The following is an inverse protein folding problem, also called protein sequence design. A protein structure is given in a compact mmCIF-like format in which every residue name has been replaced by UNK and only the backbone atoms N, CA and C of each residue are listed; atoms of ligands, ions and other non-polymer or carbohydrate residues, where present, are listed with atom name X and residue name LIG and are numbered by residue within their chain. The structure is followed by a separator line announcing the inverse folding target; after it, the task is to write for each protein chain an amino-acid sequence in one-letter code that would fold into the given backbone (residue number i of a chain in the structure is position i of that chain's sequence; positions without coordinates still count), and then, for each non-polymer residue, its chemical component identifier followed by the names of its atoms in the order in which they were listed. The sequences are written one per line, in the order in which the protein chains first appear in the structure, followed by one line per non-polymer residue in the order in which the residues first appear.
data_IF_218928285365
#
_entry.id   IF_218928285365
#
_cell.length_a   1.000
_cell.length_b   1.000
_cell.length_c   1.000
_cell.angle_alpha   90.00
_cell.angle_beta   90.00
_cell.angle_gamma   90.00
#
_symmetry.space_group_name_H-M   'P 1'
#
loop_
_entity.id
_entity.type
_entity.pdbx_description
1 polymer ?
#
# COMPACT_ATOMS: atom_id res chain seq x y z
N UNK A 1 28.53 4.70 -27.71
CA UNK A 1 27.20 4.77 -26.91
C UNK A 1 27.30 3.48 -25.88
N UNK A 2 27.68 3.93 -24.76
CA UNK A 2 27.32 3.57 -23.33
C UNK A 2 26.06 3.56 -23.37
N UNK A 3 26.18 1.80 -22.90
CA UNK A 3 24.40 1.53 -22.20
C UNK A 3 24.89 1.55 -20.83
N UNK A 4 23.99 2.71 -20.65
CA UNK A 4 23.89 3.06 -19.00
C UNK A 4 23.06 1.51 -18.51
N UNK A 5 23.46 1.04 -17.81
CA UNK A 5 22.92 0.09 -17.10
C UNK A 5 22.15 0.92 -15.77
N UNK A 6 20.95 0.87 -16.06
CA UNK A 6 20.15 1.31 -15.11
C UNK A 6 19.94 0.44 -13.97
N UNK A 7 21.07 0.80 -12.60
CA UNK A 7 21.06 -0.51 -11.55
C UNK A 7 19.55 -0.15 -10.98
N UNK A 8 18.95 -1.45 -10.84
CA UNK A 8 17.59 -1.74 -10.26
C UNK A 8 18.11 -1.10 -8.59
N UNK A 9 16.70 -0.46 -8.73
CA UNK A 9 16.66 -0.23 -6.66
C UNK A 9 16.38 -1.65 -5.98
N UNK A 10 16.77 -1.56 -4.54
CA UNK A 10 16.83 -2.38 -3.65
C UNK A 10 16.01 -2.06 -2.36
N UNK A 11 15.16 -3.16 -1.81
CA UNK A 11 14.89 -2.71 -0.40
C UNK A 11 15.54 -3.35 0.26
N UNK A 12 15.11 -2.38 1.90
CA UNK A 12 15.75 -2.86 2.60
C UNK A 12 16.01 -4.71 3.08
N UNK A 13 14.98 -5.75 2.58
CA UNK A 13 14.57 -7.05 2.23
C UNK A 13 15.13 -7.82 1.03
N UNK A 14 15.41 -7.02 0.44
CA UNK A 14 16.26 -7.68 -0.69
C UNK A 14 17.89 -8.72 -0.88
N UNK A 15 18.31 -8.56 0.31
CA UNK A 15 19.55 -9.93 0.58
C UNK A 15 18.74 -11.17 1.11
N UNK A 16 17.60 -10.77 2.52
CA UNK A 16 16.64 -11.26 2.90
C UNK A 16 15.82 -12.15 1.62
N UNK A 17 15.65 -11.66 0.61
CA UNK A 17 15.08 -12.30 -0.29
C UNK A 17 16.25 -13.63 -1.33
N UNK A 18 17.05 -13.19 -1.04
CA UNK A 18 18.35 -13.40 -1.93
C UNK A 18 18.67 -15.12 -1.48
N UNK A 19 18.88 -14.56 0.12
CA UNK A 19 18.93 -15.77 1.10
C UNK A 19 17.73 -16.86 1.31
N UNK A 20 16.63 -16.47 1.26
CA UNK A 20 15.54 -17.32 1.16
C UNK A 20 15.35 -18.09 -0.06
N UNK A 21 16.09 -17.87 -1.24
CA UNK A 21 16.12 -18.60 -2.55
C UNK A 21 15.37 -18.11 -3.13
N UNK A 22 14.66 -16.54 -3.28
CA UNK A 22 13.82 -16.23 -4.13
C UNK A 22 14.18 -16.00 -5.63
N UNK A 23 12.99 -16.16 -6.42
CA UNK A 23 12.89 -16.12 -8.18
C UNK A 23 12.96 -14.44 -7.82
N UNK A 24 14.14 -13.55 -8.01
CA UNK A 24 14.01 -12.32 -8.08
C UNK A 24 13.81 -11.94 -9.92
N UNK A 25 13.03 -10.33 -10.06
CA UNK A 25 13.08 -9.70 -11.42
C UNK A 25 12.81 -8.51 -10.85
N UNK A 26 12.94 -7.53 -12.07
CA UNK A 26 12.91 -5.94 -12.12
C UNK A 26 11.07 -6.30 -11.94
N UNK A 27 10.73 -5.21 -11.02
CA UNK A 27 9.17 -4.91 -10.88
C UNK A 27 9.45 -3.38 -10.43
N UNK A 28 8.53 -2.14 -11.47
CA UNK A 28 8.77 -1.04 -11.08
C UNK A 28 10.26 -0.25 -10.81
N UNK A 29 10.67 -0.64 -11.48
CA UNK A 29 12.57 -0.79 -10.92
C UNK A 29 13.15 -0.92 -10.20
N UNK A 30 12.32 -1.75 -8.89
CA UNK A 30 13.23 -2.42 -8.11
C UNK A 30 13.44 -4.15 -8.36
N UNK A 31 15.11 -4.56 -7.58
CA UNK A 31 14.67 -6.06 -7.67
C UNK A 31 13.40 -6.98 -6.94
N UNK A 32 12.45 -7.39 -7.27
CA UNK A 32 11.90 -7.62 -5.97
C UNK A 32 11.36 -9.48 -6.04
N UNK A 33 11.25 -10.04 -4.95
CA UNK A 33 10.97 -11.45 -5.06
C UNK A 33 9.18 -11.77 -5.95
N UNK A 34 9.97 -12.43 -7.02
CA UNK A 34 8.66 -12.48 -7.60
C UNK A 34 7.79 -14.45 -6.98
N UNK A 35 8.71 -15.05 -6.43
CA UNK A 35 8.43 -16.74 -5.66
C UNK A 35 9.98 -16.88 -5.07
N UNK A 36 9.32 -17.92 -4.08
CA UNK A 36 10.41 -18.55 -3.24
C UNK A 36 10.03 -20.13 -3.32
N UNK A 37 8.53 -20.61 -3.37
CA UNK A 37 8.45 -22.22 -3.27
C UNK A 37 7.63 -22.59 -4.59
N UNK A 38 6.83 -21.42 -4.71
CA UNK A 38 6.15 -21.34 -6.18
C UNK A 38 4.49 -20.41 -6.31
N UNK A 39 4.26 -20.13 -7.13
CA UNK A 39 3.04 -19.05 -7.23
C UNK A 39 2.21 -19.98 -6.32
N UNK A 40 1.94 -20.67 -6.57
CA UNK A 40 0.43 -21.68 -6.20
C UNK A 40 0.57 -22.15 -5.05
N UNK A 41 2.08 -22.44 -4.45
CA UNK A 41 1.90 -22.89 -3.01
C UNK A 41 1.89 -21.87 -2.23
N UNK A 42 2.45 -20.41 -2.51
CA UNK A 42 2.50 -19.42 -1.87
C UNK A 42 1.37 -18.65 -1.80
N UNK A 43 0.56 -18.69 -3.00
CA UNK A 43 -1.31 -18.47 -2.50
C UNK A 43 -1.82 -19.18 -1.55
N UNK A 44 -1.99 -20.54 -1.83
CA UNK A 44 -2.21 -21.24 -0.92
C UNK A 44 -2.12 -21.34 0.55
N UNK A 45 -0.67 -20.81 0.76
CA UNK A 45 -0.21 -20.19 2.11
C UNK A 45 -1.31 -19.18 2.83
N UNK A 46 -1.21 -18.09 1.92
CA UNK A 46 -1.93 -16.95 2.27
C UNK A 46 -3.11 -17.30 2.60
N UNK A 47 -3.96 -18.22 1.65
CA UNK A 47 -5.54 -18.64 1.80
C UNK A 47 -5.68 -19.87 3.54
N UNK A 48 -5.21 -20.10 3.57
CA UNK A 48 -4.74 -21.14 4.74
C UNK A 48 -4.47 -20.64 6.02
N UNK A 49 -3.31 -19.93 5.70
CA UNK A 49 -2.20 -19.96 7.22
C UNK A 49 -2.08 -18.42 7.35
N UNK A 50 -0.83 -18.18 6.66
CA UNK A 50 -0.44 -16.78 6.66
C UNK A 50 0.70 -16.43 5.81
N UNK A 51 0.91 -15.42 4.85
CA UNK A 51 2.12 -15.49 4.01
C UNK A 51 2.49 -13.62 3.87
N UNK A 52 3.98 -13.96 3.93
CA UNK A 52 4.39 -12.11 4.25
C UNK A 52 5.31 -11.69 2.78
N UNK A 53 4.89 -10.29 2.68
CA UNK A 53 5.21 -9.78 1.05
C UNK A 53 6.13 -8.83 1.67
N UNK A 54 6.92 -8.19 1.07
CA UNK A 54 7.95 -7.17 0.37
C UNK A 54 7.23 -6.25 -0.32
N UNK A 55 6.87 -5.31 0.27
CA UNK A 55 6.01 -4.81 -0.89
C UNK A 55 6.59 -2.90 -0.72
N UNK A 56 7.78 -3.02 -0.26
CA UNK A 56 8.73 -1.39 0.53
C UNK A 56 8.61 -0.73 -1.10
N UNK A 57 8.76 -1.08 -2.45
CA UNK A 57 8.76 -0.59 -3.29
C UNK A 57 7.78 0.83 -3.36
N UNK A 58 6.56 0.17 -2.72
CA UNK A 58 5.02 1.29 -2.72
C UNK A 58 5.53 2.38 -2.30
N UNK A 59 4.56 3.85 -2.92
CA UNK A 59 5.17 5.31 -2.86
C UNK A 59 4.15 5.41 -1.27
N UNK A 60 4.56 6.69 -0.30
CA UNK A 60 4.00 6.78 0.68
C UNK A 60 4.25 8.91 0.58
N UNK A 61 2.97 8.91 0.59
CA UNK A 61 3.24 10.96 1.05
C UNK A 61 2.51 11.04 2.24
N UNK A 62 3.27 12.13 2.69
CA UNK A 62 2.14 12.85 4.09
C UNK A 62 1.98 14.39 3.48
N UNK A 63 0.94 14.54 3.55
CA UNK A 63 0.12 15.54 3.64
C UNK A 63 -0.21 16.01 4.88
N UNK A 64 0.34 17.61 5.38
CA UNK A 64 -0.14 18.52 6.26
C UNK A 64 -0.72 19.48 5.97
N UNK A 65 -1.40 20.18 7.56
CA UNK A 65 -1.85 21.74 7.02
C UNK A 65 -3.25 21.83 6.72
N UNK A 66 -4.22 22.66 7.39
CA UNK A 66 -5.41 22.85 7.60
C UNK A 66 -6.23 22.89 5.81
N UNK A 67 -5.53 22.75 4.72
CA UNK A 67 -5.69 22.51 3.26
C UNK A 67 -5.62 21.18 2.79
N UNK A 68 -4.92 20.16 3.93
CA UNK A 68 -4.67 19.32 3.20
C UNK A 68 -5.89 18.09 3.20
N UNK A 69 -6.81 18.54 3.48
CA UNK A 69 -8.19 17.71 3.33
C UNK A 69 -8.83 18.05 1.86
N UNK A 70 -8.69 19.85 1.91
CA UNK A 70 -8.91 20.00 1.03
C UNK A 70 -8.36 19.87 -0.42
N UNK A 71 -7.18 19.47 -0.07
CA UNK A 71 -6.35 18.70 -1.65
C UNK A 71 -6.57 17.68 -2.23
N UNK A 72 -6.43 16.85 -0.86
CA UNK A 72 -7.27 15.38 -0.61
C UNK A 72 -8.53 15.04 -1.60
N UNK A 73 -9.53 16.02 -1.35
CA UNK A 73 -10.91 16.13 -1.43
C UNK A 73 -11.01 16.39 -3.28
N UNK A 74 -10.05 17.27 -3.50
CA UNK A 74 -10.39 17.84 -4.95
C UNK A 74 -9.58 16.74 -5.82
N UNK A 75 -8.67 15.97 -5.46
CA UNK A 75 -8.02 15.16 -6.05
C UNK A 75 -8.53 13.83 -6.55
N UNK A 76 -8.98 13.24 -5.33
CA UNK A 76 -9.78 11.75 -5.22
C UNK A 76 -10.80 11.80 -5.34
N UNK A 77 -11.24 10.82 -6.28
CA UNK A 77 -12.54 10.55 -6.79
C UNK A 77 -13.82 9.99 -5.08
N UNK A 78 -13.31 9.56 -3.86
CA UNK A 78 -13.99 8.77 -3.19
C UNK A 78 -13.62 10.10 -1.69
N UNK A 79 -14.46 10.00 -0.94
CA UNK A 79 -15.04 10.84 0.24
C UNK A 79 -14.41 11.04 1.44
N UNK A 80 -12.83 11.63 1.50
CA UNK A 80 -11.80 11.51 2.21
C UNK A 80 -12.55 12.24 3.65
N UNK A 81 -13.51 13.46 3.89
CA UNK A 81 -14.09 14.24 4.86
C UNK A 81 -14.86 13.32 6.08
N UNK A 82 -15.03 11.82 5.27
CA UNK A 82 -15.91 10.97 6.17
C UNK A 82 -14.91 10.24 7.72
N UNK A 83 -13.51 10.07 6.76
CA UNK A 83 -12.39 9.81 7.53
C UNK A 83 -12.06 9.95 8.67
N UNK A 84 -12.24 9.06 9.62
CA UNK A 84 -11.45 9.66 11.60
C UNK A 84 -10.20 9.49 11.88
N UNK A 85 -9.43 9.71 12.03
CA UNK A 85 -8.37 9.52 12.52
C UNK A 85 -7.90 8.53 13.33
N UNK A 86 -6.98 7.19 12.27
CA UNK A 86 -7.32 5.95 12.51
C UNK A 86 -7.49 5.27 11.40
N UNK A 87 -8.48 5.51 10.53
CA UNK A 87 -9.28 5.31 9.55
C UNK A 87 -8.48 5.33 8.31
N UNK A 88 -8.48 4.47 7.49
CA UNK A 88 -8.22 4.61 5.88
C UNK A 88 -9.29 4.34 4.31
N UNK A 89 -9.03 4.39 3.71
CA UNK A 89 -9.80 4.47 2.45
C UNK A 89 -9.34 4.11 1.21
N UNK A 90 -10.18 3.28 0.34
CA UNK A 90 -9.18 3.21 -1.28
C UNK A 90 -10.27 4.26 -1.86
N UNK A 91 -9.80 4.81 -3.00
CA UNK A 91 -10.03 6.03 -3.62
C UNK A 91 -8.90 5.49 -5.35
N UNK A 92 -9.59 6.62 -5.90
CA UNK A 92 -8.93 6.79 -7.64
C UNK A 92 -8.53 8.63 -7.38
N UNK A 93 -7.21 8.61 -7.95
CA UNK A 93 -6.74 10.09 -8.65
C UNK A 93 -7.77 9.81 -10.17
N UNK A 94 -8.48 10.28 -10.13
CA UNK A 94 -9.15 10.64 -11.60
C UNK A 94 -8.22 12.13 -12.28
N UNK A 95 -7.84 11.51 -13.72
CA UNK A 95 -7.75 13.21 -14.49
C UNK A 95 -8.55 13.55 -15.12
N UNK A 96 -8.39 14.96 -15.95
CA UNK A 96 -8.95 15.65 -16.66
C UNK A 96 -10.14 15.42 -17.45
N UNK A 97 -9.42 14.30 -18.39
CA UNK A 97 -10.30 13.32 -19.32
C UNK A 97 -11.39 12.15 -18.41
N UNK A 98 -11.41 12.56 -17.48
CA UNK A 98 -12.13 10.99 -16.90
C UNK A 98 -11.67 9.70 -17.04
N UNK A 99 -10.20 9.52 -17.13
CA UNK A 99 -9.52 7.99 -16.55
C UNK A 99 -8.57 8.36 -15.48
N UNK A 100 -8.01 6.95 -14.86
CA UNK A 100 -7.25 6.95 -13.81
C UNK A 100 -6.00 7.33 -13.49
N UNK A 101 -5.35 8.29 -12.98
CA UNK A 101 -4.52 8.82 -13.16
C UNK A 101 -3.36 7.44 -12.41
N UNK A 102 -3.93 7.38 -11.06
CA UNK A 102 -3.84 5.82 -10.06
C UNK A 102 -5.27 5.40 -9.05
N UNK A 103 -4.86 4.61 -8.62
CA UNK A 103 -5.59 4.20 -7.30
C UNK A 103 -4.67 4.24 -6.14
N UNK A 104 -5.42 4.28 -5.26
CA UNK A 104 -4.34 4.84 -4.02
C UNK A 104 -4.76 4.33 -2.36
N UNK A 105 -4.46 3.95 -1.38
CA UNK A 105 -5.00 4.49 -0.20
C UNK A 105 -4.36 5.98 0.68
N UNK A 106 -6.18 5.83 0.95
CA UNK A 106 -5.62 7.90 1.70
C UNK A 106 -6.28 7.14 3.49
N UNK A 107 -5.17 7.83 3.95
CA UNK A 107 -4.49 7.18 5.59
C UNK A 107 -5.05 8.25 6.41
N UNK A 108 -6.25 8.98 7.23
CA UNK A 108 -6.26 10.04 8.24
C UNK A 108 -5.18 9.43 9.40
N UNK A 109 -4.60 10.84 9.63
CA UNK A 109 -3.67 10.07 10.67
C UNK A 109 -3.89 11.49 11.55
N UNK A 110 -4.17 12.65 10.95
CA UNK A 110 -5.00 13.10 12.31
C UNK A 110 -6.07 14.24 11.63
N UNK A 111 -7.13 14.20 11.86
CA UNK A 111 -8.42 14.96 11.39
C UNK A 111 -8.07 15.98 10.85
N UNK A 112 -8.56 16.47 9.37
CA UNK A 112 -8.24 17.65 8.96
C UNK A 112 -6.49 18.41 9.07
N UNK A 113 -5.66 17.29 9.06
CA UNK A 113 -4.93 18.05 9.30
C UNK A 113 -3.83 17.19 8.84
N UNK A 114 -3.50 15.62 8.88
CA UNK A 114 -2.12 15.24 8.42
C UNK A 114 -2.87 13.70 8.00
N UNK A 115 -3.16 13.50 6.78
CA UNK A 115 -3.17 12.55 5.95
C UNK A 115 -1.66 11.99 5.43
N UNK A 116 -1.60 10.18 4.97
CA UNK A 116 -0.93 9.38 4.30
C UNK A 116 -1.60 9.34 3.41
N UNK A 117 -1.21 9.06 1.80
CA UNK A 117 -1.50 8.18 0.28
C UNK A 117 -0.34 7.63 0.60
N UNK A 118 -0.93 6.15 0.16
CA UNK A 118 -0.08 4.92 -0.58
C UNK A 118 -0.38 4.82 -1.92
N UNK A 119 0.43 5.10 -2.92
CA UNK A 119 0.12 4.68 -4.38
C UNK A 119 1.03 3.89 -5.05
N UNK A 120 0.73 3.30 -5.90
CA UNK A 120 1.64 2.43 -6.84
C UNK A 120 3.23 2.90 -7.17
N UNK A 121 3.98 1.87 -7.25
CA UNK A 121 5.24 2.09 -7.28
C UNK A 121 5.65 2.95 -8.41
N UNK A 122 5.26 2.05 -9.55
CA UNK A 122 5.28 2.79 -10.95
C UNK A 122 4.76 4.43 -11.13
N UNK A 123 4.31 4.89 -10.58
CA UNK A 123 3.00 5.94 -10.32
C UNK A 123 3.62 6.92 -9.35
N UNK A 124 4.23 6.66 -8.98
CA UNK A 124 4.91 7.85 -7.72
C UNK A 124 5.06 9.03 -7.91
N UNK A 125 6.35 9.00 -9.09
CA UNK A 125 6.45 10.53 -9.73
C UNK A 125 5.09 11.09 -10.58
N UNK A 126 4.12 10.15 -11.33
CA UNK A 126 2.97 10.66 -11.84
C UNK A 126 1.80 11.29 -10.75
N UNK A 127 2.29 10.37 -9.64
CA UNK A 127 0.98 11.21 -8.85
C UNK A 127 1.73 12.32 -7.59
N UNK A 128 2.63 12.11 -7.77
CA UNK A 128 3.45 13.63 -6.84
C UNK A 128 3.12 14.44 -8.04
N UNK A 129 3.17 14.65 -9.21
CA UNK A 129 3.72 15.51 -9.91
C UNK A 129 1.90 16.01 -10.09
N UNK A 130 1.12 14.68 -10.17
CA UNK A 130 -0.68 15.28 -10.17
C UNK A 130 -0.92 15.91 -9.23
N UNK A 131 -0.76 15.38 -8.08
CA UNK A 131 -1.15 15.82 -6.53
C UNK A 131 -0.72 17.07 -6.56
N UNK A 132 0.52 17.85 -6.69
CA UNK A 132 1.37 19.08 -6.79
C UNK A 132 0.48 19.92 -7.75
N UNK A 133 0.37 20.02 -9.02
CA UNK A 133 -0.31 20.55 -10.02
C UNK A 133 -1.60 21.00 -9.65
N UNK A 134 -2.56 20.69 -8.85
CA UNK A 134 -3.67 20.80 -7.96
C UNK A 134 -3.24 21.76 -6.89
N UNK A 135 -2.45 21.76 -5.82
CA UNK A 135 -2.04 22.14 -5.00
C UNK A 135 -1.66 24.00 -4.64
N UNK A 136 -3.21 24.45 -4.98
CA UNK A 136 -2.81 26.00 -5.13
C UNK A 136 -3.15 26.71 -3.50
N UNK A 137 -2.95 25.77 -2.52
CA UNK A 137 -3.28 26.52 -1.40
C UNK A 137 -2.00 26.35 -0.79
N UNK A 138 -0.48 25.54 -1.35
CA UNK A 138 0.89 25.24 -0.81
C UNK A 138 0.75 24.42 0.59
N UNK A 139 -0.13 23.02 0.29
CA UNK A 139 -0.14 22.13 1.05
C UNK A 139 1.33 21.61 1.95
N UNK A 140 1.71 21.40 2.90
CA UNK A 140 3.17 20.93 3.48
C UNK A 140 2.71 19.35 3.03
N UNK A 141 3.45 19.00 1.57
CA UNK A 141 3.90 17.83 1.07
C UNK A 141 5.49 17.10 1.46
N UNK A 142 5.45 15.76 1.83
CA UNK A 142 6.71 15.05 2.17
C UNK A 142 6.54 13.59 0.99
N UNK A 143 7.49 13.26 0.32
CA UNK A 143 7.56 12.37 -0.29
C UNK A 143 8.43 10.95 0.55
N UNK A 144 7.36 10.15 1.23
CA UNK A 144 8.48 9.38 2.36
C UNK A 144 9.01 8.09 1.98
N UNK A 145 8.63 7.70 0.08
CA UNK A 145 8.65 6.33 -0.25
C UNK A 145 10.19 5.51 0.24
N UNK A 146 11.09 6.83 -0.16
CA UNK A 146 12.35 5.85 -0.08
C UNK A 146 13.00 5.40 1.49
N UNK A 147 12.27 5.75 2.24
CA UNK A 147 12.34 5.98 3.43
C UNK A 147 11.32 4.83 4.16
N UNK A 148 10.22 4.27 3.75
CA UNK A 148 9.53 3.77 4.36
C UNK A 148 9.71 2.08 3.93
N UNK A 149 9.68 1.52 4.77
CA UNK A 149 9.82 0.22 4.28
C UNK A 149 7.71 -0.50 4.72
N UNK A 150 7.17 -1.20 4.05
CA UNK A 150 5.72 -1.39 4.10
C UNK A 150 6.36 -3.43 4.35
N UNK A 151 5.74 -3.79 4.99
CA UNK A 151 5.92 -5.64 4.52
C UNK A 151 4.08 -5.74 5.03
N UNK A 152 3.79 -6.47 3.63
CA UNK A 152 2.22 -6.98 4.33
C UNK A 152 2.31 -8.35 4.51
N UNK A 153 1.68 -8.56 5.64
CA UNK A 153 1.21 -10.08 6.08
C UNK A 153 0.10 -10.65 6.37
N UNK A 154 -0.06 -11.78 5.00
CA UNK A 154 -1.54 -11.43 5.05
C UNK A 154 -2.28 -13.15 5.14
N UNK A 155 -3.24 -13.24 5.46
CA UNK A 155 -3.73 -14.82 5.73
C UNK A 155 -4.71 -14.55 7.00
N UNK A 156 -5.48 -15.81 7.02
CA UNK A 156 -6.46 -15.97 8.35
C UNK A 156 -6.05 -15.99 9.85
N UNK A 157 -4.58 -16.35 9.69
CA UNK A 157 -3.80 -16.52 10.94
C UNK A 157 -2.67 -14.98 11.55
N UNK A 158 -2.53 -14.54 10.41
CA UNK A 158 -1.64 -12.90 9.99
C UNK A 158 -1.40 -12.34 11.28
N UNK A 159 -2.80 -11.73 11.80
CA UNK A 159 -2.57 -10.97 13.82
C UNK A 159 -2.74 -11.58 14.47
N UNK A 160 -2.83 -13.40 14.22
CA UNK A 160 -2.45 -14.20 15.37
C UNK A 160 -1.18 -14.06 15.56
N UNK A 161 -0.30 -14.16 14.63
CA UNK A 161 1.31 -14.71 14.04
C UNK A 161 1.85 -13.59 14.97
N UNK A 162 1.20 -12.08 14.61
CA UNK A 162 1.80 -10.64 14.96
C UNK A 162 1.77 -10.50 16.02
N UNK A 163 0.55 -10.74 16.87
CA UNK A 163 -0.32 -10.00 18.04
C UNK A 163 1.19 -10.34 19.60
N UNK A 164 1.90 -11.39 19.73
CA UNK A 164 2.79 -11.60 20.61
C UNK A 164 3.77 -10.44 20.54
N UNK A 165 4.11 -9.58 19.53
CA UNK A 165 5.04 -8.90 18.98
C UNK A 165 4.87 -7.29 18.95
N UNK A 166 3.60 -7.13 19.52
CA UNK A 166 3.19 -5.48 19.99
C UNK A 166 1.76 -5.59 21.05
N UNK A 167 1.98 -4.73 21.79
CA UNK A 167 0.84 -4.19 22.87
C UNK A 167 -0.12 -3.63 22.13
N UNK A 168 -0.20 -3.29 21.14
CA UNK A 168 -1.52 -2.66 20.92
C UNK A 168 -2.69 -4.24 19.97
N UNK A 169 -3.84 -3.67 20.08
CA UNK A 169 -5.24 -4.40 19.85
C UNK A 169 -5.27 -4.94 18.20
N UNK A 170 -4.56 -5.70 17.62
CA UNK A 170 -3.84 -6.26 16.49
C UNK A 170 -5.21 -7.04 16.18
N UNK A 171 -5.11 -7.74 17.09
CA UNK A 171 -6.69 -9.08 16.55
C UNK A 171 -7.93 -8.49 16.68
N UNK A 172 -8.40 -7.38 17.35
CA UNK A 172 -9.65 -7.06 16.88
C UNK A 172 -9.41 -5.19 16.23
N UNK A 173 -8.50 -5.43 15.05
CA UNK A 173 -8.17 -4.04 14.50
C UNK A 173 -9.41 -4.37 13.55
N UNK A 174 -10.03 -3.36 13.29
CA UNK A 174 -11.40 -3.56 11.70
C UNK A 174 -10.74 -3.37 10.67
N UNK A 175 -11.25 -3.80 9.74
CA UNK A 175 -10.86 -3.79 8.17
C UNK A 175 -11.28 -2.21 7.62
N UNK A 176 -10.10 -1.91 7.32
CA UNK A 176 -9.69 -0.24 7.04
C UNK A 176 -9.52 0.66 7.89
N UNK A 177 -8.70 0.57 9.08
CA UNK A 177 -8.46 0.75 10.31
C UNK A 177 -7.25 0.46 10.80
N UNK A 178 -6.37 1.43 11.69
CA UNK A 178 -4.81 1.65 11.59
C UNK A 178 -4.71 1.99 13.18
N UNK A 179 -3.46 1.34 13.34
CA UNK A 179 -2.94 2.03 14.95
C UNK A 179 -1.59 2.21 15.18
N UNK A 180 -0.97 2.91 15.38
CA UNK A 180 0.65 3.11 15.56
C UNK A 180 1.23 3.12 16.90
N UNK A 181 2.42 2.75 17.46
CA UNK A 181 2.71 2.13 18.38
C UNK A 181 4.25 1.44 18.21
N UNK A 182 4.57 0.50 19.32
CA UNK A 182 5.60 0.00 19.31
C UNK A 182 5.44 -1.66 18.51
N UNK A 183 6.32 -1.76 17.94
CA UNK A 183 6.35 -3.35 17.34
C UNK A 183 7.95 -4.03 17.18
N UNK A 184 7.45 -5.43 17.80
CA UNK A 184 8.98 -5.92 17.79
C UNK A 184 10.06 -5.18 18.31
N UNK A 185 9.59 -4.45 19.20
CA UNK A 185 10.82 -3.44 19.76
C UNK A 185 11.06 -1.99 18.85
N UNK A 186 10.51 -1.76 17.69
CA UNK A 186 10.75 -0.69 17.03
C UNK A 186 9.36 0.42 17.26
N UNK A 187 9.77 1.49 17.38
CA UNK A 187 8.76 2.81 17.81
C UNK A 187 8.54 3.22 16.39
N UNK A 188 7.14 3.90 16.91
CA UNK A 188 6.39 4.40 15.66
C UNK A 188 6.02 3.56 14.77
N UNK A 189 6.29 2.32 14.89
CA UNK A 189 5.14 1.33 13.26
C UNK A 189 3.93 1.47 13.55
N UNK A 190 3.36 1.73 11.90
CA UNK A 190 2.19 2.07 11.70
C UNK A 190 1.45 0.44 11.52
N UNK A 191 0.10 -0.16 11.89
CA UNK A 191 -0.17 -1.25 11.73
C UNK A 191 -1.52 -1.12 10.92
N UNK A 192 -1.73 -1.32 10.08
CA UNK A 192 -3.05 -0.99 9.09
C UNK A 192 -3.49 -2.23 8.68
N UNK A 193 -5.15 -2.68 9.39
CA UNK A 193 -5.81 -3.91 8.68
C UNK A 193 -6.36 -3.61 7.13
N UNK A 194 -5.70 -3.41 6.09
CA UNK A 194 -5.49 -3.32 4.75
C UNK A 194 -4.53 -4.69 4.12
N UNK A 195 -4.63 -4.57 3.00
CA UNK A 195 -4.06 -5.93 2.22
C UNK A 195 -4.64 -5.84 0.67
N UNK A 196 -3.84 -6.71 -0.22
CA UNK A 196 -4.07 -6.80 -1.55
C UNK A 196 -4.84 -8.08 -1.53
N UNK A 197 -5.21 -9.05 -0.50
CA UNK A 197 -5.23 -10.41 -0.69
C UNK A 197 -6.91 -10.74 -0.76
N UNK A 198 -7.80 -10.46 0.16
CA UNK A 198 -8.90 -10.63 0.58
C UNK A 198 -8.94 -11.64 1.78
N UNK A 199 -7.58 -12.24 1.87
CA UNK A 199 -7.04 -13.03 3.31
C UNK A 199 -7.30 -12.42 4.39
N UNK A 200 -7.18 -11.33 4.77
CA UNK A 200 -7.29 -10.71 6.28
C UNK A 200 -5.93 -10.35 6.29
N UNK A 201 -5.55 -9.75 7.29
CA UNK A 201 -4.18 -9.49 7.60
C UNK A 201 -3.68 -8.03 7.44
N UNK A 202 -2.70 -7.47 7.50
CA UNK A 202 -2.41 -6.61 7.83
C UNK A 202 -0.71 -6.20 7.34
N UNK A 203 -1.11 -4.38 6.64
CA UNK A 203 -0.10 -4.04 6.26
C UNK A 203 0.78 -3.30 7.41
N UNK A 204 2.65 -3.61 7.32
CA UNK A 204 3.28 -3.01 8.34
C UNK A 204 3.85 -1.60 7.87
N UNK A 205 3.94 -0.74 8.11
CA UNK A 205 4.25 0.19 7.79
C UNK A 205 5.39 0.79 8.96
N UNK A 206 6.63 1.66 8.29
CA UNK A 206 7.61 1.96 9.52
C UNK A 206 8.84 2.38 8.59
N UNK A 207 9.82 3.56 9.04
CA UNK A 207 11.36 3.39 9.02
C UNK A 207 12.59 2.57 8.78
N UNK A 208 13.37 2.61 8.33
CA UNK A 208 14.34 1.56 8.85
C UNK A 208 15.42 2.53 9.46
N UNK A 209 15.89 2.61 10.67
CA UNK A 209 16.26 3.39 11.31
C UNK A 209 17.28 2.31 12.20
N UNK A 210 18.54 2.29 12.56
CA UNK A 210 19.03 1.29 13.16
C UNK A 210 19.25 -0.07 13.17
N UNK A 211 18.77 -0.70 11.83
CA UNK A 211 18.87 -2.22 11.67
C UNK A 211 17.38 -1.90 11.93
N UNK A 212 16.06 -1.44 11.92
CA UNK A 212 15.15 -1.97 12.02
C UNK A 212 13.98 -2.56 11.68
N UNK A 213 14.31 -2.76 10.20
CA UNK A 213 13.73 -3.58 8.93
C UNK A 213 14.63 -4.91 9.23
N UNK A 214 15.48 -5.15 9.77
CA UNK A 214 15.94 -6.46 9.79
C UNK A 214 15.34 -7.02 11.01
N UNK A 215 15.46 -6.26 12.59
CA UNK A 215 14.77 -6.62 13.57
C UNK A 215 13.63 -7.23 13.34
N UNK A 216 12.35 -6.04 12.44
CA UNK A 216 11.00 -6.59 12.44
C UNK A 216 11.00 -7.62 11.51
N UNK A 217 11.92 -7.87 10.34
CA UNK A 217 11.60 -9.26 9.56
C UNK A 217 12.04 -10.24 10.48
N UNK A 218 13.26 -10.58 11.23
CA UNK A 218 13.57 -11.43 12.27
C UNK A 218 12.69 -12.36 12.79
N UNK A 219 12.05 -10.78 13.64
CA UNK A 219 10.69 -11.13 15.05
C UNK A 219 9.66 -11.73 14.27
N UNK A 220 8.95 -11.25 13.47
CA UNK A 220 8.13 -12.10 12.15
C UNK A 220 8.20 -13.31 11.74
N UNK A 221 9.42 -13.67 11.01
CA UNK A 221 10.08 -15.17 11.33
C UNK A 221 10.31 -15.95 12.38
N UNK A 222 10.79 -15.52 13.60
CA UNK A 222 11.00 -16.23 14.79
C UNK A 222 9.62 -16.29 15.08
N UNK A 223 8.01 -15.43 15.17
CA UNK A 223 7.29 -15.73 15.73
C UNK A 223 6.03 -16.76 14.89
N UNK A 224 6.21 -16.59 13.70
CA UNK A 224 5.38 -17.19 12.54
C UNK A 224 6.44 -18.31 11.71
N UNK A 225 7.37 -18.73 11.77
CA UNK A 225 8.17 -19.81 10.96
C UNK A 225 7.37 -21.26 11.77
N UNK A 226 7.43 -21.25 13.10
CA UNK A 226 6.90 -22.41 13.82
C UNK A 226 5.90 -22.49 13.48
N UNK A 227 4.76 -21.72 13.22
CA UNK A 227 3.23 -21.50 12.93
C UNK A 227 3.13 -21.72 11.29
N UNK A 228 4.18 -21.85 10.32
CA UNK A 228 3.79 -21.65 9.13
C UNK A 228 3.75 -20.75 8.34
N UNK A 229 4.21 -19.78 8.97
CA UNK A 229 4.09 -18.66 8.25
C UNK A 229 5.23 -18.58 6.86
N UNK A 230 4.87 -18.25 5.72
CA UNK A 230 5.67 -18.62 4.23
C UNK A 230 5.94 -16.49 4.02
N UNK A 231 7.26 -16.56 3.09
CA UNK A 231 7.63 -15.64 2.68
C UNK A 231 6.60 -15.78 1.14
N UNK A 232 6.20 -14.95 0.69
CA UNK A 232 5.49 -14.74 -0.63
C UNK A 232 5.83 -13.76 -1.89
N UNK A 233 6.13 -13.90 -2.85
CA UNK A 233 6.49 -13.47 -4.11
C UNK A 233 5.36 -12.62 -4.82
N UNK A 234 5.87 -11.36 -5.67
CA UNK A 234 4.52 -10.63 -6.05
C UNK A 234 3.69 -12.12 -7.18
N UNK A 235 4.41 -12.78 -7.77
CA UNK A 235 3.42 -13.67 -8.11
C UNK A 235 1.98 -14.18 -7.71
N UNK A 236 2.53 -14.69 -6.22
CA UNK A 236 1.64 -14.91 -5.21
C UNK A 236 0.33 -13.78 -5.23
N UNK A 237 1.08 -12.30 -5.07
CA UNK A 237 0.31 -11.46 -4.68
C UNK A 237 -0.69 -11.10 -6.17
N UNK A 238 -0.27 -11.28 -7.13
CA UNK A 238 -1.04 -10.82 -8.56
C UNK A 238 -2.44 -11.45 -8.86
N UNK A 239 -1.99 -13.22 -7.97
CA UNK A 239 -3.20 -14.16 -8.63
C UNK A 239 -3.80 -14.19 -7.04
N UNK A 240 -3.87 -13.52 -6.16
CA UNK A 240 -4.55 -13.09 -4.94
C UNK A 240 -5.09 -12.33 -5.21
N UNK A 241 -4.70 -11.29 -5.73
CA UNK A 241 -5.75 -9.98 -5.87
C UNK A 241 -6.73 -9.81 -7.14
N UNK A 242 -6.01 -10.77 -8.14
CA UNK A 242 -7.05 -11.32 -9.15
C UNK A 242 -8.06 -12.30 -8.96
N UNK A 243 -8.12 -13.00 -8.30
CA UNK A 243 -9.35 -13.95 -7.39
C UNK A 243 -10.47 -13.03 -6.79
N UNK A 244 -9.66 -12.10 -6.35
CA UNK A 244 -10.78 -11.16 -5.74
C UNK A 244 -11.58 -10.12 -5.96
N UNK A 245 -11.17 -10.19 -7.57
CA UNK A 245 -11.06 -8.90 -8.73
C UNK A 245 -10.76 -7.42 -8.31
N UNK A 246 -9.41 -7.01 -7.63
CA UNK A 246 -8.78 -6.26 -7.31
C UNK A 246 -8.13 -5.64 -8.25
N UNK A 247 -8.21 -4.12 -8.84
CA UNK A 247 -7.77 -3.87 -9.82
C UNK A 247 -5.95 -3.72 -9.57
N UNK A 248 -5.33 -3.87 -10.61
CA UNK A 248 -4.04 -3.05 -10.82
C UNK A 248 -3.94 -2.63 -11.89
N UNK A 249 -3.06 -1.53 -11.29
CA UNK A 249 -2.76 -0.45 -11.88
C UNK A 249 -2.15 -0.90 -13.47
N UNK A 250 -2.27 -0.27 -14.69
CA UNK A 250 -1.40 -0.41 -15.73
C UNK A 250 -1.59 -1.90 -16.55
N UNK A 251 -2.71 -2.97 -15.76
CA UNK A 251 -3.41 -4.07 -16.64
C UNK A 251 -4.94 -3.70 -16.39
N UNK A 252 -5.20 -3.19 -15.47
CA UNK A 252 -7.39 -3.04 -15.54
C UNK A 252 -7.93 -2.22 -15.52
N UNK A 253 -6.70 -0.99 -14.93
CA UNK A 253 -6.82 0.35 -15.01
C UNK A 253 -5.84 1.26 -15.33
N UNK A 254 -6.19 2.32 -15.81
CA UNK A 254 -4.72 3.16 -16.57
C UNK A 254 -5.78 4.44 -16.62
N UNK A 255 -4.90 5.30 -17.28
CA UNK A 255 -4.80 6.57 -17.98
C UNK A 255 -6.62 6.89 -18.67
N UNK A 256 -6.77 6.57 -19.35
CA UNK A 256 -7.95 5.83 -20.26
C UNK A 256 -9.57 5.13 -19.61
N UNK A 257 -9.40 4.52 -18.48
CA UNK A 257 -10.18 3.98 -18.11
C UNK A 257 -11.19 4.59 -16.90
N UNK A 258 -12.60 5.04 -17.11
CA UNK A 258 -13.00 5.61 -16.02
C UNK A 258 -13.19 5.16 -14.62
N UNK A 259 -13.44 5.30 -13.05
CA UNK A 259 -13.60 4.53 -12.20
C UNK A 259 -14.88 3.71 -11.88
N UNK A 260 -15.96 4.48 -13.43
CA UNK A 260 -17.47 3.82 -13.56
C UNK A 260 -16.81 2.01 -13.98
N UNK A 261 -16.39 2.31 -15.63
CA UNK A 261 -16.48 1.06 -16.34
C UNK A 261 -15.14 0.11 -15.56
N UNK A 262 -14.68 0.57 -14.75
CA UNK A 262 -13.72 -0.52 -13.50
C UNK A 262 -14.42 -1.00 -12.56
N UNK A 263 -15.99 -0.58 -12.66
CA UNK A 263 -16.85 -1.17 -11.44
C UNK A 263 -16.29 -0.09 -10.23
N UNK A 264 -15.67 0.82 -10.14
CA UNK A 264 -15.29 1.15 -9.16
C UNK A 264 -16.34 2.66 -8.43
N UNK A 265 -17.62 2.70 -8.91
CA UNK A 265 -18.57 3.72 -8.68
C UNK A 265 -18.44 3.61 -7.29
N UNK A 266 -18.33 2.63 -6.40
CA UNK A 266 -17.99 2.44 -4.87
C UNK A 266 -17.65 3.75 -4.22
N UNK A 267 -16.86 3.78 -4.94
CA UNK A 267 -15.51 4.47 -4.15
C UNK A 267 -15.90 5.75 -5.07
N UNK A 268 -16.86 6.28 -5.92
CA UNK A 268 -17.01 7.82 -6.74
C UNK A 268 -17.98 8.51 -6.00
N UNK A 269 -17.63 9.31 -5.92
CA UNK A 269 -18.50 10.41 -4.84
C UNK A 269 -19.34 11.75 -5.19
N UNK A 270 -20.33 11.59 -5.97
CA UNK A 270 -21.10 12.54 -6.47
C UNK A 270 -21.37 13.74 -5.19
N UNK A 271 -21.08 13.39 -4.19
CA UNK A 271 -21.70 14.33 -2.94
C UNK A 271 -20.59 15.27 -2.70
N UNK A 272 -19.39 15.29 -3.16
CA UNK A 272 -18.22 16.25 -3.10
C UNK A 272 -17.90 16.96 -4.58
N UNK A 273 -17.64 17.99 -4.60
CA UNK A 273 -16.35 18.40 -5.82
C UNK A 273 -15.14 17.92 -6.12
N UNK A 274 -14.80 17.64 -7.10
CA UNK A 274 -13.60 16.73 -7.97
C UNK A 274 -13.39 16.86 -9.32
N UNK A 275 -12.61 16.80 -9.96
CA UNK A 275 -12.23 17.27 -11.30
C UNK A 275 -11.74 15.39 -11.63
N UNK A 276 -12.42 14.90 -12.65
CA UNK A 276 -13.65 15.57 -13.29
C UNK A 276 -15.52 15.11 -13.22
N UNK A 277 -15.84 15.69 -11.65
CA UNK A 277 -17.17 15.21 -11.41
C UNK A 277 -17.97 14.99 -12.68
N UNK A 278 -18.24 15.95 -13.45
CA UNK A 278 -19.14 16.76 -14.25
C UNK A 278 -19.02 15.47 -15.77
N UNK A 279 -17.92 14.95 -16.03
CA UNK A 279 -17.72 14.01 -16.90
C UNK A 279 -18.12 12.27 -16.72
N UNK A 280 -18.09 12.07 -15.43
CA UNK A 280 -18.81 10.95 -14.18
C UNK A 280 -19.99 11.07 -14.58
N UNK A 281 -20.85 12.47 -14.04
CA UNK A 281 -22.47 12.77 -13.88
C UNK A 281 -22.90 12.27 -15.37
N UNK A 282 -22.26 12.25 -16.73
CA UNK A 282 -22.80 11.82 -17.96
C UNK A 282 -22.79 10.43 -18.33
N UNK A 283 -21.79 9.41 -17.59
CA UNK A 283 -22.05 8.07 -17.86
C UNK A 283 -22.81 7.64 -17.07
#
# INVERSE_FOLDING_TARGET
MGIKTISMKSTPFTDKHIALGAKMAEFAGYNMPISYTGINDEHAAVRRNAGIFDVSHMGEFILKGPHALDLIQSVTSNDAAKLKAGQAQYSCLPNEDGGIVDDLLVYCVEENKVYMLVVNASNIEKDWNWIRKHDHQQVEMHNISDKTCLLAIQGPNATKILQPLTEMDILNLKYYTFVKGRFAGVDNVLISATGYTGAGGVEIYFEDKDNDAEKIWNAIFEAGGPQGLKPAGLGARDTLRLEMGFCLYGNDIDDTTSPLEAGLGWITRFTKDFTPKDIFEKQ
#
